data_IF_531075297823
#
_entry.id   IF_531075297823
#
_cell.length_a   1.000
_cell.length_b   1.000
_cell.length_c   1.000
_cell.angle_alpha   90.00
_cell.angle_beta   90.00
_cell.angle_gamma   90.00
#
_symmetry.space_group_name_H-M   'P 1'
#
loop_
_entity.id
_entity.type
_entity.pdbx_description
1 polymer ?
#
# COMPACT_ATOMS: atom_id res chain seq x y z
N UNK A 1 -24.69 8.52 -17.97
CA UNK A 1 -25.26 7.93 -16.87
C UNK A 1 -25.27 6.74 -16.05
N UNK A 2 -24.28 7.18 -14.84
CA UNK A 2 -24.08 6.15 -14.01
C UNK A 2 -23.26 4.97 -14.37
N UNK A 3 -21.31 4.65 -14.69
CA UNK A 3 -20.67 3.50 -14.32
C UNK A 3 -21.22 2.96 -12.63
N UNK A 4 -21.48 1.58 -13.59
CA UNK A 4 -22.03 0.92 -12.41
C UNK A 4 -20.70 0.29 -11.60
N UNK A 5 -19.90 1.33 -10.91
CA UNK A 5 -18.40 0.41 -9.76
C UNK A 5 -19.26 -0.93 -9.88
N UNK A 6 -18.47 -1.72 -10.00
CA UNK A 6 -18.87 -3.48 -9.20
C UNK A 6 -16.91 -3.47 -8.49
N UNK A 7 -17.07 -4.65 -7.81
CA UNK A 7 -15.82 -4.87 -7.02
C UNK A 7 -15.79 -5.66 -7.74
N UNK A 8 -13.66 -5.79 -7.83
CA UNK A 8 -13.07 -6.58 -8.38
C UNK A 8 -13.33 -7.89 -7.41
N UNK A 9 -14.19 -9.14 -8.04
CA UNK A 9 -14.01 -10.59 -7.52
C UNK A 9 -12.48 -11.02 -7.67
N UNK A 10 -11.90 -11.67 -6.10
CA UNK A 10 -10.77 -12.78 -6.17
C UNK A 10 -9.19 -12.25 -7.25
N UNK A 11 -9.23 -11.37 -5.43
CA UNK A 11 -7.32 -11.29 -5.99
C UNK A 11 -6.62 -10.15 -7.02
N UNK A 12 -7.10 -9.79 -7.99
CA UNK A 12 -6.82 -8.52 -8.86
C UNK A 12 -6.33 -7.09 -8.65
N UNK A 13 -5.73 -6.61 -9.19
CA UNK A 13 -6.01 -5.30 -8.58
C UNK A 13 -6.50 -4.35 -8.78
N UNK A 14 -6.60 -3.24 -7.95
CA UNK A 14 -8.13 -2.49 -7.94
C UNK A 14 -8.32 -1.65 -9.05
N UNK A 15 -9.54 -1.17 -9.50
CA UNK A 15 -9.79 -0.52 -10.44
C UNK A 15 -9.07 0.69 -10.14
N UNK A 16 -8.15 1.29 -11.40
CA UNK A 16 -7.48 3.14 -11.23
C UNK A 16 -8.18 4.15 -11.00
N UNK A 17 -9.47 3.81 -10.75
CA UNK A 17 -10.50 5.64 -10.41
C UNK A 17 -10.43 5.04 -9.23
N UNK A 18 -10.58 4.05 -8.59
CA UNK A 18 -10.53 3.86 -6.96
C UNK A 18 -8.94 3.73 -5.68
N UNK A 19 -7.99 4.14 -7.01
CA UNK A 19 -6.87 4.28 -6.52
C UNK A 19 -6.36 5.61 -5.71
N UNK A 20 -6.01 5.80 -4.72
CA UNK A 20 -5.67 6.82 -4.37
C UNK A 20 -4.33 7.08 -4.59
N UNK A 21 -3.01 7.35 -5.13
CA UNK A 21 -1.78 7.91 -5.55
C UNK A 21 -1.00 8.58 -4.70
N UNK A 22 0.04 8.45 -3.65
CA UNK A 22 1.00 8.89 -2.96
C UNK A 22 2.41 8.79 -2.80
N UNK A 23 2.99 9.57 -1.90
CA UNK A 23 4.06 8.68 -1.95
C UNK A 23 4.91 9.20 -0.59
N UNK A 24 4.33 8.20 0.27
CA UNK A 24 4.61 8.42 1.93
C UNK A 24 5.40 7.44 1.83
N UNK A 25 6.86 7.62 2.39
CA UNK A 25 7.64 6.90 3.27
C UNK A 25 6.98 6.24 4.24
N UNK A 26 7.27 4.75 5.03
CA UNK A 26 6.93 3.90 5.66
C UNK A 26 8.42 2.94 6.38
N UNK A 27 8.27 2.67 7.51
CA UNK A 27 8.95 1.88 8.17
C UNK A 27 8.21 0.39 8.24
N UNK A 28 8.81 -0.83 7.92
CA UNK A 28 7.96 -2.32 7.96
C UNK A 28 8.98 -2.81 9.11
N UNK A 29 7.88 -3.17 10.35
CA UNK A 29 8.50 -4.53 11.05
C UNK A 29 8.02 -5.72 10.08
N UNK A 30 9.66 -6.11 10.05
CA UNK A 30 9.50 -8.27 9.37
C UNK A 30 8.89 -8.92 10.78
N UNK A 31 8.43 -9.81 10.49
CA UNK A 31 8.24 -10.67 11.65
C UNK A 31 9.77 -11.50 12.29
N UNK A 32 10.84 -11.30 12.11
CA UNK A 32 12.27 -11.60 12.78
C UNK A 32 12.60 -10.54 13.56
N UNK A 33 11.42 -9.30 13.65
CA UNK A 33 12.07 -8.27 14.47
C UNK A 33 12.95 -7.00 13.87
N UNK A 34 13.13 -7.76 12.69
CA UNK A 34 13.79 -6.61 12.14
C UNK A 34 12.93 -5.31 11.48
N UNK A 35 13.74 -3.88 10.96
CA UNK A 35 12.98 -2.95 10.56
C UNK A 35 13.40 -2.82 9.25
N UNK A 36 12.33 -2.15 7.98
CA UNK A 36 12.89 -2.13 6.84
C UNK A 36 12.57 -0.53 6.01
N UNK A 37 12.94 0.34 5.19
CA UNK A 37 12.19 1.32 4.81
C UNK A 37 11.59 1.18 3.46
N UNK A 38 10.38 1.40 3.39
CA UNK A 38 9.50 1.48 2.44
C UNK A 38 8.81 2.50 1.94
N UNK A 39 8.05 2.16 0.59
CA UNK A 39 7.32 3.81 0.39
C UNK A 39 6.09 2.83 0.13
N UNK A 40 4.92 3.74 0.31
CA UNK A 40 3.90 3.66 -0.12
C UNK A 40 3.43 4.18 -1.18
N UNK A 41 2.98 3.67 -2.23
CA UNK A 41 2.95 4.79 -3.76
C UNK A 41 1.28 4.81 -3.95
N UNK A 42 0.27 4.02 -3.25
CA UNK A 42 -1.12 3.88 -3.75
C UNK A 42 -1.37 3.67 -2.19
N UNK A 43 -3.12 4.06 -1.94
CA UNK A 43 -3.74 3.66 -1.08
C UNK A 43 -5.36 3.20 -1.84
N UNK A 44 -5.89 1.68 -1.41
CA UNK A 44 -7.53 1.27 -2.23
C UNK A 44 -7.90 1.23 -0.73
N UNK A 45 -9.74 0.94 -0.84
CA UNK A 45 -10.46 0.38 0.24
C UNK A 45 -11.04 -0.59 -1.04
N UNK A 46 -11.32 -1.81 -0.33
CA UNK A 46 -12.16 -2.94 -1.14
C UNK A 46 -13.27 -2.85 -0.93
N UNK A 47 -14.44 -3.50 -1.42
CA UNK A 47 -15.79 -3.43 -1.28
C UNK A 47 -16.10 -3.93 -0.08
N UNK A 48 -15.04 -4.57 0.86
CA UNK A 48 -15.16 -4.72 1.94
C UNK A 48 -15.00 -3.88 2.91
N UNK A 49 -14.24 -3.05 2.48
CA UNK A 49 -14.00 -1.82 3.70
C UNK A 49 -12.30 -1.88 3.77
N UNK A 50 -11.78 -2.70 3.66
CA UNK A 50 -10.27 -3.07 3.95
C UNK A 50 -9.45 -2.13 3.78
N UNK A 51 -8.02 -2.06 3.74
CA UNK A 51 -7.62 -0.94 3.81
C UNK A 51 -6.05 -1.35 2.92
N UNK A 52 -6.09 -1.34 2.04
CA UNK A 52 -4.81 -1.87 1.03
C UNK A 52 -3.97 -0.61 0.42
N UNK A 53 -2.28 -0.58 0.48
CA UNK A 53 -1.56 -0.25 0.42
C UNK A 53 -0.72 -0.57 -0.77
N UNK A 54 -0.17 0.03 -1.33
CA UNK A 54 0.75 -0.59 -2.98
C UNK A 54 2.53 -0.08 -2.00
N UNK A 55 2.88 -1.24 -1.80
CA UNK A 55 4.00 -1.06 -1.07
C UNK A 55 5.11 -0.94 -2.04
N UNK A 56 6.37 -0.11 -1.89
CA UNK A 56 7.47 -0.88 -2.43
C UNK A 56 8.63 -0.80 -1.50
N UNK A 57 9.57 -1.86 -1.60
CA UNK A 57 10.49 -1.77 -0.54
C UNK A 57 11.70 -1.91 -0.88
N UNK A 58 13.08 -1.78 -0.35
CA UNK A 58 14.39 -0.97 -0.86
C UNK A 58 15.48 -2.38 -0.44
N UNK A 59 15.02 -3.36 -0.04
CA UNK A 59 15.45 -4.54 0.14
C UNK A 59 15.82 -5.29 -1.49
N UNK A 60 17.45 -5.51 -1.68
CA UNK A 60 17.94 -6.65 -2.49
C UNK A 60 18.08 -4.95 -3.92
N UNK A 61 19.31 -5.23 -4.46
CA UNK A 61 20.21 -4.41 -5.60
C UNK A 61 19.33 -4.00 -6.57
N UNK A 62 17.81 -4.15 -6.74
CA UNK A 62 16.83 -3.54 -7.56
C UNK A 62 15.88 -3.26 -7.16
N UNK A 63 15.47 -3.32 -6.14
CA UNK A 63 13.87 -3.04 -5.06
C UNK A 63 13.04 -3.32 -5.62
N UNK A 64 11.78 -4.01 -5.03
CA UNK A 64 10.81 -4.96 -5.34
C UNK A 64 10.22 -3.66 -5.95
N UNK A 65 9.58 -5.14 -6.99
CA UNK A 65 8.26 -3.87 -8.04
C UNK A 65 7.15 -3.79 -6.86
N UNK A 66 6.46 -2.63 -6.92
CA UNK A 66 5.78 -1.97 -6.17
C UNK A 66 4.69 -3.05 -5.70
N UNK A 67 4.13 -3.93 -5.00
CA UNK A 67 2.80 -4.61 -4.67
C UNK A 67 1.52 -4.30 -3.58
N UNK A 68 0.76 -4.93 -3.70
CA UNK A 68 -0.66 -4.25 -2.92
C UNK A 68 -0.68 -5.32 -1.91
N UNK A 69 -0.68 -4.78 -0.67
CA UNK A 69 -0.75 -5.39 0.65
C UNK A 69 -1.97 -5.06 1.26
N UNK A 70 -2.84 -5.75 2.30
CA UNK A 70 -3.92 -5.07 3.53
C UNK A 70 -2.47 -4.50 4.43
N UNK A 71 -3.20 -3.05 4.50
CA UNK A 71 -2.63 -1.89 5.37
C UNK A 71 -2.63 -2.93 7.09
N UNK A 72 -1.74 -2.98 7.97
CA UNK A 72 -1.47 -3.65 9.05
C UNK A 72 -0.58 -2.39 9.87
N UNK A 73 -1.39 -1.50 10.62
CA UNK A 73 -0.84 -0.37 11.37
C UNK A 73 -0.18 -0.54 12.27
N UNK A 74 0.16 -2.27 12.97
CA UNK A 74 0.91 -2.47 13.54
C UNK A 74 2.50 -3.25 13.44
N UNK A 75 2.43 -3.73 11.71
CA UNK A 75 3.55 -3.53 11.01
C UNK A 75 4.11 -2.63 10.15
N UNK A 76 3.00 -1.70 9.80
CA UNK A 76 3.46 -0.91 8.65
C UNK A 76 3.26 0.70 9.38
N UNK A 77 4.48 1.34 9.92
CA UNK A 77 4.18 2.93 10.47
C UNK A 77 4.56 3.92 9.70
N UNK A 78 3.70 4.60 9.27
CA UNK A 78 3.98 5.82 8.38
C UNK A 78 4.53 7.05 8.74
N UNK A 79 5.74 7.25 8.15
CA UNK A 79 6.88 8.41 8.65
C UNK A 79 6.49 9.66 8.14
N UNK A 80 6.74 11.07 8.86
CA UNK A 80 6.02 12.04 8.23
C UNK A 80 6.95 12.58 6.79
N UNK A 81 6.11 12.91 5.77
CA UNK A 81 6.26 13.37 4.47
C UNK A 81 7.07 14.91 4.20
N UNK A 82 6.30 15.77 5.61
CA UNK A 82 6.54 17.11 5.73
C UNK A 82 7.73 17.19 6.43
N UNK A 83 8.71 17.80 6.26
CA UNK A 83 9.67 18.10 7.75
C UNK A 83 9.00 18.81 8.56
N UNK A 84 9.16 19.20 9.82
CA UNK A 84 8.78 19.77 11.50
C UNK A 84 9.07 21.46 10.60
#
# INVERSE_FOLDING_TARGET
MTTRSGPPPEGGPPPEAEVQWVYQPVELQHPDGGWELGRITAWWRDGAGELWCRLRTMRGSGGSCPQWFPYDPDRILVLPSAGI
#
